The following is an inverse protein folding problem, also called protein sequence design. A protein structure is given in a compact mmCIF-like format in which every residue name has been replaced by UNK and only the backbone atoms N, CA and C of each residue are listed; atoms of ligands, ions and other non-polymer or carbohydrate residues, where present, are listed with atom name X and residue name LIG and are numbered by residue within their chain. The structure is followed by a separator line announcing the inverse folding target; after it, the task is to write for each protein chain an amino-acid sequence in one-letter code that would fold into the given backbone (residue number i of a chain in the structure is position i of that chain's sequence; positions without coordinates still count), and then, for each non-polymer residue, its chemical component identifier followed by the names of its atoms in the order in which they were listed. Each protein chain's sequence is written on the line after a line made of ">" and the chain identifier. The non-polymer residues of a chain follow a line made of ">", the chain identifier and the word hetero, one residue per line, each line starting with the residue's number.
data_IF_254993343825
#
_entry.id   IF_254993343825
#
_cell.length_a   1.000
_cell.length_b   1.000
_cell.length_c   1.000
_cell.angle_alpha   90.00
_cell.angle_beta   90.00
_cell.angle_gamma   90.00
#
_symmetry.space_group_name_H-M   'P 1'
#
loop_
_entity.id
_entity.type
_entity.pdbx_description
1 polymer ?
#
# COMPACT_ATOMS: atom_id res chain seq x y z
N UNK A 1 -6.00 -7.12 -25.23
CA UNK A 1 -5.64 -7.67 -23.29
C UNK A 1 -6.29 -6.04 -22.83
N UNK A 2 -6.79 -6.18 -21.64
CA UNK A 2 -6.88 -5.02 -20.75
C UNK A 2 -5.83 -4.81 -19.88
N UNK A 3 -6.01 -3.33 -19.77
CA UNK A 3 -4.37 -3.15 -19.04
C UNK A 3 -4.89 -3.44 -17.94
N UNK A 4 -5.85 -2.96 -17.17
CA UNK A 4 -5.86 -3.46 -15.52
C UNK A 4 -5.28 -4.65 -15.11
N UNK A 5 -6.08 -5.94 -16.29
CA UNK A 5 -5.21 -7.28 -15.62
C UNK A 5 -3.50 -7.35 -15.47
N UNK A 6 -2.59 -6.55 -16.23
CA UNK A 6 -1.17 -6.33 -16.05
C UNK A 6 -0.70 -5.67 -15.21
N UNK A 7 -2.00 -4.48 -14.57
CA UNK A 7 -1.66 -3.75 -13.10
C UNK A 7 -1.82 -4.93 -12.05
N UNK A 8 -3.01 -5.60 -12.45
CA UNK A 8 -3.52 -6.49 -10.94
C UNK A 8 -1.93 -7.70 -10.65
N UNK A 9 -1.99 -8.16 -12.08
CA UNK A 9 -0.07 -8.71 -12.03
C UNK A 9 0.55 -8.71 -11.36
N UNK A 10 1.19 -7.52 -11.90
CA UNK A 10 2.18 -6.80 -11.33
C UNK A 10 1.93 -6.69 -9.96
N UNK A 11 1.28 -6.09 -9.48
CA UNK A 11 1.00 -6.19 -7.95
C UNK A 11 0.77 -7.57 -7.19
N UNK A 12 0.17 -8.27 -8.09
CA UNK A 12 -0.14 -9.67 -7.28
C UNK A 12 1.01 -10.56 -7.04
N UNK A 13 2.25 -9.84 -7.94
CA UNK A 13 3.91 -10.54 -8.18
C UNK A 13 4.84 -10.29 -7.46
N UNK A 14 4.38 -9.25 -6.50
CA UNK A 14 5.31 -7.79 -5.89
C UNK A 14 5.38 -8.50 -4.51
N UNK A 15 6.20 -9.18 -3.84
CA UNK A 15 6.69 -9.93 -2.34
C UNK A 15 6.10 -9.17 -1.55
N UNK A 16 6.14 -7.52 -1.75
CA UNK A 16 5.83 -6.85 -0.85
C UNK A 16 4.07 -6.61 -0.46
N UNK A 17 3.27 -6.80 0.64
CA UNK A 17 2.16 -6.55 1.01
C UNK A 17 1.69 -5.20 0.43
N UNK A 18 0.34 -5.22 -0.36
CA UNK A 18 -0.18 -3.73 -1.11
C UNK A 18 -1.74 -4.25 -0.83
N UNK A 19 -2.09 -2.89 -0.09
CA UNK A 19 -3.28 -2.78 0.62
C UNK A 19 -3.88 -1.55 0.38
N UNK A 20 -4.86 -1.18 -0.73
CA UNK A 20 -5.48 -0.17 -1.46
C UNK A 20 -7.09 0.35 -0.50
N UNK A 21 -6.54 1.51 -0.30
CA UNK A 21 -7.84 2.22 0.29
C UNK A 21 -8.41 3.05 -0.33
N UNK A 22 -10.06 3.22 -0.38
CA UNK A 22 -10.37 4.39 -1.29
C UNK A 22 -10.89 5.09 -0.17
N UNK A 23 -11.75 6.71 -0.49
CA UNK A 23 -11.34 7.84 0.31
C UNK A 23 -12.20 7.31 1.55
N UNK A 24 -13.21 6.26 1.71
CA UNK A 24 -13.78 6.04 2.61
C UNK A 24 -13.11 4.98 3.45
N UNK A 25 -11.81 5.06 3.22
CA UNK A 25 -11.38 4.18 4.17
C UNK A 25 -11.33 2.12 4.11
N UNK A 26 -12.30 1.93 2.72
CA UNK A 26 -12.60 0.58 2.58
C UNK A 26 -11.63 0.07 1.58
N UNK A 27 -11.42 -0.83 1.89
CA UNK A 27 -10.19 -1.70 1.16
C UNK A 27 -11.01 -2.41 0.54
N UNK A 28 -10.60 -1.82 -1.09
CA UNK A 28 -10.39 -2.21 -2.70
C UNK A 28 -9.96 -3.35 -2.98
N UNK A 29 -8.51 -3.54 -2.67
CA UNK A 29 -8.03 -4.52 -3.36
C UNK A 29 -6.53 -4.98 -2.22
N UNK A 30 -6.59 -5.94 -2.32
CA UNK A 30 -5.38 -6.39 -1.40
C UNK A 30 -4.63 -7.33 -2.52
N UNK A 31 -3.19 -7.53 -2.75
CA UNK A 31 -2.26 -8.35 -3.31
C UNK A 31 -1.98 -9.34 -2.78
N UNK A 32 -1.50 -10.56 -3.28
CA UNK A 32 -1.50 -12.19 -2.65
C UNK A 32 -0.78 -12.30 -1.64
N UNK A 33 0.70 -11.00 -1.36
CA UNK A 33 1.51 -11.11 -0.38
C UNK A 33 0.79 -10.24 0.98
N UNK A 34 0.02 -9.75 0.62
CA UNK A 34 -1.06 -8.67 1.48
C UNK A 34 -1.99 -10.01 2.42
N UNK A 35 -2.81 -10.53 1.47
CA UNK A 35 -3.76 -11.89 2.14
C UNK A 35 -2.78 -13.23 2.97
N UNK A 36 -1.90 -13.12 2.38
CA UNK A 36 -0.42 -14.50 3.04
C UNK A 36 -0.11 -13.56 4.15
N UNK A 37 0.12 -12.21 4.06
CA UNK A 37 0.68 -12.03 5.75
C UNK A 37 -0.77 -11.69 6.72
N UNK A 38 -1.58 -11.11 6.12
CA UNK A 38 -3.05 -11.31 7.33
C UNK A 38 -3.59 -12.42 7.24
N UNK A 39 -3.13 -12.96 6.69
CA UNK A 39 -3.94 -14.92 6.42
C UNK A 39 -5.58 -14.54 6.27
N UNK A 40 -6.16 -13.81 5.74
CA UNK A 40 -7.42 -13.19 5.27
C UNK A 40 -7.73 -12.79 4.17
N UNK A 41 -8.49 -12.33 3.15
CA UNK A 41 -9.03 -11.27 2.40
C UNK A 41 -9.82 -10.37 2.86
N UNK A 42 -9.18 -9.38 3.43
CA UNK A 42 -10.04 -8.59 3.96
C UNK A 42 -10.76 -7.23 2.76
N UNK A 43 -10.96 -7.02 1.43
CA UNK A 43 -11.65 -6.46 0.72
C UNK A 43 -12.83 -6.43 1.23
N UNK A 44 -13.36 -5.19 1.09
CA UNK A 44 -15.00 -4.66 1.61
C UNK A 44 -15.01 -4.17 3.20
N UNK A 45 -13.66 -4.87 4.30
CA UNK A 45 -13.66 -3.94 5.45
C UNK A 45 -12.91 -2.81 5.25
N UNK A 46 -13.47 -1.66 6.64
CA UNK A 46 -12.88 -0.53 6.68
C UNK A 46 -11.65 -0.97 7.19
N UNK A 47 -10.61 0.10 6.76
CA UNK A 47 -9.18 0.00 7.42
C UNK A 47 -9.10 0.35 8.67
N UNK A 48 -10.14 1.02 9.05
CA UNK A 48 -10.28 1.61 10.43
C UNK A 48 -10.73 0.17 11.57
N UNK A 49 -11.29 -0.09 10.98
CA UNK A 49 -11.71 -1.80 12.07
C UNK A 49 -10.21 -2.68 12.62
N UNK A 50 -9.28 -2.61 11.35
CA UNK A 50 -8.04 -3.15 11.23
C UNK A 50 -6.94 -2.83 12.24
N UNK A 51 -6.95 -1.56 12.66
CA UNK A 51 -6.40 -0.77 13.48
C UNK A 51 -6.87 0.03 14.97
N UNK A 52 -5.46 -0.01 15.55
CA UNK A 52 -6.30 0.96 16.45
C UNK A 52 -6.34 2.03 16.79
N UNK A 53 -7.23 3.26 17.92
CA UNK A 53 -7.65 4.42 17.26
C UNK A 53 -6.70 5.35 16.84
N UNK A 54 -5.08 5.40 17.57
CA UNK A 54 -4.10 5.97 17.30
C UNK A 54 -3.66 5.82 16.08
N UNK A 55 -3.99 4.85 15.39
CA UNK A 55 -2.69 4.69 14.25
C UNK A 55 -4.24 5.30 13.06
N UNK A 56 -5.16 5.15 13.22
CA UNK A 56 -6.34 5.62 12.59
C UNK A 56 -6.74 7.19 12.84
N UNK A 57 -6.11 7.78 13.33
CA UNK A 57 -5.74 9.09 13.65
C UNK A 57 -4.70 9.55 12.87
N UNK A 58 -3.24 8.99 12.84
CA UNK A 58 -2.17 9.25 11.95
C UNK A 58 -2.75 8.87 10.74
N UNK A 59 -3.35 8.07 10.54
CA UNK A 59 -4.17 8.56 8.73
C UNK A 59 -4.70 9.53 8.24
N UNK A 60 -5.93 9.69 9.49
CA UNK A 60 -6.42 10.77 9.07
C UNK A 60 -6.06 12.55 8.65
N UNK A 61 -4.54 12.47 9.84
CA UNK A 61 -3.52 13.56 9.33
C UNK A 61 -2.89 13.07 7.96
N UNK A 62 -2.63 11.91 7.78
CA UNK A 62 -2.07 11.88 6.52
C UNK A 62 -2.77 12.19 5.18
N UNK A 63 -4.21 11.60 5.32
CA UNK A 63 -4.67 11.98 4.28
C UNK A 63 -5.75 13.52 4.50
N UNK A 64 -5.15 14.47 5.51
CA UNK A 64 -5.77 15.90 5.30
C UNK A 64 -4.86 16.79 4.74
N UNK A 65 -3.40 15.92 4.85
CA UNK A 65 -2.01 16.57 4.18
C UNK A 65 -1.99 16.36 2.64
N UNK A 66 -2.52 15.23 2.36
CA UNK A 66 -2.88 14.89 0.72
C UNK A 66 -3.57 16.11 0.07
N UNK A 67 -4.72 16.14 1.05
CA UNK A 67 -5.50 17.31 0.37
C UNK A 67 -5.02 18.31 0.52
N UNK A 68 -4.17 18.76 1.19
CA UNK A 68 -3.18 20.07 1.07
C UNK A 68 -2.91 20.85 -0.13
N UNK A 69 -2.20 19.87 -1.04
CA UNK A 69 -1.51 19.76 -2.12
C UNK A 69 -1.44 18.95 -3.57
N UNK A 70 -1.87 19.14 -4.75
CA UNK A 70 -1.39 17.85 -5.35
C UNK A 70 -0.18 17.43 -5.44
N UNK A 71 0.99 18.23 -5.22
CA UNK A 71 2.25 17.83 -4.97
C UNK A 71 2.48 16.60 -3.72
N UNK A 72 1.40 16.64 -2.42
CA UNK A 72 1.97 15.95 -1.26
C UNK A 72 1.22 14.16 -1.99
N UNK A 73 2.19 13.58 -2.50
CA UNK A 73 1.41 11.90 -2.76
C UNK A 73 2.62 11.10 -1.63
N UNK A 74 3.32 11.25 -1.31
CA UNK A 74 4.75 10.16 -0.38
C UNK A 74 4.72 10.91 0.89
N UNK A 75 4.94 9.90 1.81
CA UNK A 75 5.32 9.90 3.75
C UNK A 75 5.59 8.85 4.15
N UNK A 76 7.02 9.25 4.70
CA UNK A 76 7.15 8.26 5.76
C UNK A 76 6.70 8.01 6.65
N UNK A 77 6.57 6.73 7.27
CA UNK A 77 4.85 6.91 8.36
C UNK A 77 5.79 5.70 8.76
N UNK A 78 6.68 4.82 9.09
CA UNK A 78 7.40 3.67 10.04
C UNK A 78 8.58 3.07 9.72
N UNK A 79 9.07 2.66 10.64
CA UNK A 79 10.56 1.60 10.22
C UNK A 79 10.50 0.46 10.77
N UNK A 80 10.33 -0.88 10.09
CA UNK A 80 10.38 -1.83 10.88
C UNK A 80 11.44 -2.34 10.58
N UNK A 81 12.45 -2.62 11.56
CA UNK A 81 13.98 -3.12 11.67
C UNK A 81 14.15 -4.62 11.69
N UNK A 82 12.95 -4.97 12.50
CA UNK A 82 13.16 -6.43 12.20
C UNK A 82 12.61 -7.05 10.81
N UNK A 83 11.45 -6.38 9.97
CA UNK A 83 12.00 -7.04 8.35
C UNK A 83 12.96 -6.00 7.76
N UNK A 84 13.62 -5.43 8.43
CA UNK A 84 14.52 -4.18 7.90
C UNK A 84 13.68 -3.53 6.69
N UNK A 85 12.71 -2.80 6.57
CA UNK A 85 11.78 -2.05 5.63
C UNK A 85 11.64 -0.83 6.18
N UNK A 86 11.33 -0.56 5.20
CA UNK A 86 10.33 1.68 5.19
C UNK A 86 9.21 1.44 4.61
N UNK A 87 8.05 2.12 5.78
CA UNK A 87 6.97 1.85 4.92
C UNK A 87 6.78 3.63 5.08
N UNK A 88 5.63 3.92 3.84
CA UNK A 88 5.10 4.95 3.38
C UNK A 88 3.68 5.01 2.89
N UNK A 89 2.91 5.89 3.33
CA UNK A 89 1.67 5.99 2.75
C UNK A 89 1.71 6.84 1.19
N UNK A 90 0.69 6.22 0.38
CA UNK A 90 1.04 6.94 -1.14
C UNK A 90 -0.22 7.50 -1.36
N UNK A 91 -0.09 8.77 -1.76
CA UNK A 91 -1.87 8.98 -2.66
C UNK A 91 -1.80 8.17 -3.61
N UNK A 92 -2.98 7.88 -4.03
CA UNK A 92 -3.43 7.71 -5.46
C UNK A 92 -4.59 8.67 -6.21
N UNK A 93 -4.31 9.07 -7.45
CA UNK A 93 -4.86 10.20 -7.88
C UNK A 93 -5.30 10.31 -8.83
N UNK A 94 -6.61 10.49 -9.94
CA UNK A 94 -7.19 10.58 -10.68
C UNK A 94 -6.24 11.67 -11.66
N UNK A 95 -6.20 11.82 -13.37
CA UNK A 95 -5.17 12.46 -14.20
C UNK A 95 -5.68 14.20 -14.05
N UNK A 96 -6.20 14.46 -13.00
CA UNK A 96 -6.65 15.52 -12.87
C UNK A 96 -5.87 15.82 -11.71
N UNK A 97 -5.79 14.95 -10.98
CA UNK A 97 -5.01 15.58 -9.50
C UNK A 97 -6.12 15.43 -8.03
N UNK A 98 -7.09 14.94 -8.66
CA UNK A 98 -7.93 14.39 -7.90
C UNK A 98 -7.68 13.52 -6.56
N UNK A 99 -7.76 13.42 -5.22
CA UNK A 99 -7.22 12.22 -4.63
C UNK A 99 -8.72 11.03 -4.73
N UNK A 100 -7.88 9.66 -4.98
CA UNK A 100 -9.18 8.34 -5.48
C UNK A 100 -8.97 7.29 -4.45
N UNK A 101 -8.23 7.49 -3.55
CA UNK A 101 -7.49 6.75 -2.51
C UNK A 101 -6.17 6.42 -1.99
N UNK A 102 -5.58 5.51 -1.43
CA UNK A 102 -4.26 5.27 -0.81
C UNK A 102 -3.80 4.25 -0.19
N UNK A 103 -2.56 4.15 -0.55
CA UNK A 103 -2.23 2.60 -0.50
C UNK A 103 -0.59 2.40 0.37
N UNK A 104 -0.61 1.34 1.40
CA UNK A 104 0.53 1.97 2.47
C UNK A 104 1.85 1.17 1.14
N UNK A 105 2.92 1.50 1.30
CA UNK A 105 3.81 1.32 0.24
C UNK A 105 5.28 0.36 1.51
N UNK A 106 5.63 -0.90 1.01
CA UNK A 106 6.49 -0.99 2.14
C UNK A 106 8.08 -1.20 1.03
N UNK A 107 9.25 -0.79 1.55
CA UNK A 107 10.63 -1.05 0.74
C UNK A 107 10.92 -1.60 1.46
N UNK A 108 11.75 -2.87 1.00
CA UNK A 108 12.50 -4.21 1.58
C UNK A 108 14.05 -3.69 1.67
N UNK A 109 14.78 -3.39 2.48
CA UNK A 109 15.78 -2.93 1.97
C UNK A 109 17.08 -4.03 2.28
N UNK A 110 17.13 -5.25 2.28
CA UNK A 110 17.70 -6.04 2.25
C UNK A 110 18.48 -6.51 0.87
N UNK A 111 19.54 -6.47 0.61
CA UNK A 111 20.13 -6.65 -0.57
C UNK A 111 19.92 -8.36 -1.05
N UNK A 112 20.04 -8.43 -2.29
CA UNK A 112 19.65 -9.93 -3.00
C UNK A 112 21.01 -10.24 -2.95
N UNK A 113 20.58 -11.92 -2.71
CA UNK A 113 21.58 -12.69 -2.53
C UNK A 113 21.57 -14.24 -3.60
N UNK A 114 20.64 -13.74 -4.59
CA UNK A 114 20.26 -15.13 -5.65
C UNK A 114 21.64 -13.98 -6.84
N UNK A 115 21.83 -15.11 -7.51
CA UNK A 115 23.10 -15.18 -9.10
C UNK A 115 21.65 -14.67 -10.05
N UNK A 116 22.06 -13.44 -10.87
CA UNK A 116 21.62 -13.37 -11.91
C UNK A 116 20.93 -14.73 -12.64
N UNK A 117 19.81 -14.31 -13.31
CA UNK A 117 19.40 -15.46 -14.28
C UNK A 117 19.09 -17.01 -13.81
N UNK A 118 19.17 -16.92 -12.25
CA UNK A 118 18.83 -18.35 -11.83
C UNK A 118 17.33 -18.94 -12.19
N UNK A 119 17.25 -19.48 -13.00
CA UNK A 119 16.19 -20.44 -13.66
C UNK A 119 15.23 -21.32 -13.04
N UNK A 120 15.65 -21.83 -11.74
CA UNK A 120 15.72 -23.08 -11.30
C UNK A 120 14.60 -22.88 -10.74
#
# INVERSE_FOLDING_TARGET
>A
MKLYKLFKSILDRDSAPVVVCDMDDIIVYMNTSAIERYHKDLTGASIKDCHPPKANEMIEKVLAWFKESKDNNIIYTYRNDEENKDVYMVALRDDDGTLIGYYEKHEYRNRETDTLYNFK
#
